data_IF_601546778462
#
_entry.id   IF_601546778462
#
_cell.length_a   1.000
_cell.length_b   1.000
_cell.length_c   1.000
_cell.angle_alpha   90.00
_cell.angle_beta   90.00
_cell.angle_gamma   90.00
#
_symmetry.space_group_name_H-M   'P 1'
#
loop_
_entity.id
_entity.type
_entity.pdbx_description
1 polymer ?
#
# COMPACT_ATOMS: atom_id res chain seq x y z
N UNK A 1 2.81 -4.75 6.95
CA UNK A 1 2.66 -5.78 7.96
C UNK A 1 3.91 -6.59 8.51
N UNK A 2 3.16 -7.07 9.76
CA UNK A 2 4.49 -7.52 10.35
C UNK A 2 5.30 -8.87 10.07
N UNK A 3 4.45 -9.19 9.40
CA UNK A 3 4.90 -10.41 8.57
C UNK A 3 3.69 -10.77 7.47
N UNK A 4 4.45 -11.58 6.30
CA UNK A 4 3.27 -12.14 5.77
C UNK A 4 4.18 -13.26 5.01
N UNK A 5 2.72 -14.22 5.26
CA UNK A 5 2.86 -16.00 4.81
C UNK A 5 2.90 -15.71 3.20
N UNK A 6 1.82 -14.89 3.19
CA UNK A 6 0.53 -14.87 1.54
C UNK A 6 -0.76 -15.58 2.24
N UNK A 7 -1.12 -15.65 3.42
CA UNK A 7 -2.29 -16.67 3.53
C UNK A 7 -2.44 -18.13 3.44
N UNK A 8 -3.51 -18.32 2.56
CA UNK A 8 -3.70 -19.45 1.88
C UNK A 8 -3.03 -19.49 0.76
N UNK A 9 -2.78 -17.89 -0.12
CA UNK A 9 -2.18 -18.24 -1.50
C UNK A 9 -0.95 -18.14 -0.78
N UNK A 10 -0.37 -19.34 -0.14
CA UNK A 10 1.21 -19.59 0.29
C UNK A 10 2.33 -19.20 -0.13
N UNK A 11 3.39 -18.32 0.10
CA UNK A 11 4.61 -17.60 -0.23
C UNK A 11 5.36 -18.92 -0.63
N UNK A 12 6.19 -19.20 -1.32
CA UNK A 12 7.25 -20.17 -1.17
C UNK A 12 8.39 -19.83 -0.45
N UNK A 13 9.18 -20.67 0.40
CA UNK A 13 9.71 -20.61 1.17
C UNK A 13 10.97 -19.55 0.92
N UNK A 14 11.48 -19.42 -0.02
CA UNK A 14 12.43 -18.33 -0.68
C UNK A 14 12.37 -16.88 -0.34
N UNK A 15 10.57 -16.92 -1.35
CA UNK A 15 10.09 -15.78 -1.32
C UNK A 15 9.12 -15.30 0.29
N UNK A 16 9.42 -16.48 1.52
CA UNK A 16 8.75 -16.06 2.55
C UNK A 16 10.13 -15.39 3.60
N UNK A 17 10.97 -15.51 3.26
CA UNK A 17 12.37 -15.18 4.38
C UNK A 17 12.69 -13.93 4.92
N UNK A 18 12.66 -13.06 3.60
CA UNK A 18 12.72 -11.75 3.94
C UNK A 18 11.03 -10.90 4.37
N UNK A 19 10.06 -11.70 4.51
CA UNK A 19 8.55 -10.60 4.66
C UNK A 19 8.53 -9.93 6.28
N UNK A 20 9.57 -10.60 6.71
CA UNK A 20 9.60 -9.27 8.23
C UNK A 20 9.72 -7.71 7.47
N UNK A 21 10.26 -7.77 6.27
CA UNK A 21 10.33 -6.21 5.55
C UNK A 21 9.12 -5.89 5.26
N UNK A 22 7.88 -6.52 5.45
CA UNK A 22 6.66 -5.90 4.44
C UNK A 22 6.16 -5.54 5.96
N UNK A 23 6.56 -4.56 6.64
CA UNK A 23 6.19 -3.53 7.50
C UNK A 23 7.26 -1.88 7.08
N UNK A 24 8.17 -2.27 6.44
CA UNK A 24 8.87 -0.82 5.59
C UNK A 24 8.26 -0.02 5.62
N UNK A 25 7.24 0.07 4.67
CA UNK A 25 6.56 1.04 4.64
C UNK A 25 5.91 1.89 6.10
N UNK A 26 5.25 1.10 6.82
CA UNK A 26 4.99 1.56 8.23
C UNK A 26 6.41 2.22 8.75
N UNK A 27 7.52 1.20 8.53
CA UNK A 27 8.39 1.91 9.89
C UNK A 27 9.23 2.80 9.15
N UNK A 28 9.03 2.81 7.61
CA UNK A 28 9.14 4.73 7.02
C UNK A 28 8.80 5.73 7.43
N UNK A 29 7.21 5.68 8.02
CA UNK A 29 6.50 6.54 8.08
C UNK A 29 6.73 7.23 9.72
N UNK A 30 7.17 5.86 10.40
CA UNK A 30 7.05 6.28 12.07
C UNK A 30 8.80 6.71 11.77
N UNK A 31 9.45 6.56 11.06
CA UNK A 31 11.07 7.33 11.39
C UNK A 31 10.37 8.71 10.60
N UNK A 32 9.79 9.29 9.68
CA UNK A 32 9.37 10.36 9.45
C UNK A 32 8.83 11.27 10.14
N UNK A 33 8.02 10.77 10.94
CA UNK A 33 6.95 10.67 11.72
C UNK A 33 8.05 11.49 13.10
N UNK A 34 8.91 11.25 13.67
CA UNK A 34 10.23 10.89 14.93
C UNK A 34 10.80 12.58 14.08
N UNK A 35 11.13 12.50 12.98
CA UNK A 35 12.21 13.12 12.13
C UNK A 35 11.22 15.02 11.98
N UNK A 36 10.04 14.85 12.28
CA UNK A 36 8.98 15.83 11.78
C UNK A 36 8.74 16.28 13.21
N UNK A 37 8.59 15.72 14.53
CA UNK A 37 8.31 16.07 15.52
C UNK A 37 9.49 16.75 15.99
N UNK A 38 11.17 17.19 15.81
CA UNK A 38 11.73 17.27 16.10
C UNK A 38 12.02 18.71 15.26
N UNK A 39 11.37 18.75 14.11
CA UNK A 39 11.45 19.56 13.16
C UNK A 39 11.40 21.11 13.03
N UNK A 40 10.20 20.88 14.83
CA UNK A 40 9.22 22.08 14.68
C UNK A 40 8.93 23.45 13.81
N UNK A 41 8.56 22.15 12.74
CA UNK A 41 7.04 22.48 11.52
C UNK A 41 5.61 22.90 12.16
N UNK A 42 5.49 24.17 11.73
CA UNK A 42 4.17 24.79 11.91
C UNK A 42 3.43 24.18 10.99
N UNK A 43 3.42 22.89 10.64
CA UNK A 43 2.22 21.71 10.03
C UNK A 43 1.94 20.84 10.75
N UNK A 44 0.34 20.34 10.54
CA UNK A 44 -0.31 19.67 11.15
C UNK A 44 0.15 18.13 10.39
N UNK A 45 0.67 17.32 10.71
CA UNK A 45 0.56 16.18 10.56
C UNK A 45 0.47 14.91 10.83
N UNK A 46 -0.81 13.53 10.41
CA UNK A 46 -0.91 12.81 11.44
C UNK A 46 -0.50 11.61 10.05
N UNK A 47 -0.47 10.40 10.95
CA UNK A 47 0.10 9.32 10.70
C UNK A 47 -1.11 8.27 10.98
N UNK A 48 -1.23 7.59 9.97
CA UNK A 48 -1.83 5.80 9.89
C UNK A 48 -1.18 4.78 9.93
N UNK A 49 -1.29 3.76 10.68
CA UNK A 49 -0.37 2.62 10.22
C UNK A 49 -1.38 1.61 10.53
N UNK A 50 -1.62 0.79 8.84
CA UNK A 50 -2.49 -0.79 9.50
C UNK A 50 -1.48 -1.50 9.77
N UNK A 51 -1.24 -1.86 10.61
CA UNK A 51 -0.55 -3.12 11.57
C UNK A 51 -1.28 -4.67 11.69
N UNK A 52 -1.17 -5.54 10.82
CA UNK A 52 -1.31 -7.13 11.52
C UNK A 52 -0.12 -7.53 10.51
N UNK A 53 -0.79 -9.01 10.83
CA UNK A 53 0.16 -10.52 10.11
C UNK A 53 -0.88 -10.43 8.91
N UNK A 54 -0.03 -11.29 7.71
CA UNK A 54 -1.42 -11.93 6.80
C UNK A 54 -0.64 -13.14 7.22
N UNK A 55 -1.01 -14.37 7.99
CA UNK A 55 -0.89 -15.40 8.30
C UNK A 55 -1.35 -16.65 7.65
N UNK A 56 -1.26 -17.61 7.28
CA UNK A 56 -2.13 -18.94 7.08
C UNK A 56 -2.27 -18.97 8.97
N UNK A 57 -3.71 -19.82 9.06
CA UNK A 57 -4.69 -20.26 10.15
C UNK A 57 -6.06 -21.03 9.70
N UNK A 58 -6.43 -21.69 10.76
CA UNK A 58 -7.95 -22.06 10.32
C UNK A 58 -8.80 -20.98 10.03
N UNK A 59 -8.93 -19.68 10.65
CA UNK A 59 -9.55 -18.64 10.57
C UNK A 59 -9.50 -17.64 9.44
N UNK A 60 -8.23 -17.86 8.66
CA UNK A 60 -7.49 -16.71 7.65
C UNK A 60 -8.66 -16.58 6.56
N UNK A 61 -8.64 -16.07 5.64
CA UNK A 61 -9.55 -15.72 4.45
C UNK A 61 -9.17 -16.04 3.53
N UNK A 62 -10.22 -16.66 2.67
CA UNK A 62 -9.56 -17.43 1.48
C UNK A 62 -9.83 -16.92 0.28
N UNK A 63 -9.46 -17.54 -0.97
CA UNK A 63 -9.25 -17.13 -2.21
C UNK A 63 -11.35 -17.60 -2.41
N UNK A 64 -11.50 -16.69 -3.05
CA UNK A 64 -13.09 -16.54 -3.46
C UNK A 64 -14.04 -16.26 -2.17
N UNK A 65 -13.28 -15.80 -1.00
CA UNK A 65 -13.76 -14.77 -0.25
C UNK A 65 -14.20 -13.52 -1.22
N UNK A 66 -15.44 -12.94 -0.37
CA UNK A 66 -16.05 -11.25 -0.72
C UNK A 66 -15.88 -10.57 0.50
N UNK A 67 -14.99 -9.53 0.42
CA UNK A 67 -15.05 -8.82 2.19
C UNK A 67 -15.89 -7.48 1.77
N UNK A 68 -16.02 -7.19 2.96
CA UNK A 68 -16.27 -5.59 3.10
C UNK A 68 -14.79 -4.22 3.27
N UNK A 69 -15.43 -3.31 2.62
CA UNK A 69 -14.50 -2.10 3.61
C UNK A 69 -14.69 -1.28 4.04
N UNK A 70 -14.28 -0.73 4.66
CA UNK A 70 -14.91 1.00 5.00
C UNK A 70 -15.73 1.88 4.53
N UNK A 71 -14.92 1.92 2.92
CA UNK A 71 -15.91 2.70 1.81
C UNK A 71 -17.10 2.00 1.60
N UNK A 72 -17.81 0.93 2.68
CA UNK A 72 -18.79 -0.29 2.03
C UNK A 72 -18.78 -0.70 0.77
N UNK A 73 -17.67 -0.40 0.08
CA UNK A 73 -17.26 -1.57 -1.03
C UNK A 73 -17.31 -3.17 -0.74
N UNK A 74 -17.80 -3.90 -1.67
CA UNK A 74 -17.49 -5.37 -1.30
C UNK A 74 -16.27 -5.77 -2.69
N UNK A 75 -15.05 -6.55 -1.81
CA UNK A 75 -13.97 -6.67 -2.31
C UNK A 75 -14.02 -8.73 -2.52
N UNK A 76 -13.51 -8.75 -3.91
CA UNK A 76 -13.27 -10.40 -4.02
C UNK A 76 -11.94 -10.91 -3.85
N UNK A 77 -11.98 -11.72 -3.02
CA UNK A 77 -10.64 -12.08 -2.90
C UNK A 77 -9.78 -13.34 -3.59
N UNK A 78 -9.67 -13.30 -4.82
CA UNK A 78 -8.72 -14.10 -5.69
C UNK A 78 -7.34 -14.89 -5.18
N UNK A 79 -6.39 -13.49 -4.36
CA UNK A 79 -5.08 -13.86 -4.04
C UNK A 79 -4.97 -13.44 -2.63
N UNK A 80 -4.96 -14.46 -1.56
CA UNK A 80 -4.10 -14.04 -0.23
C UNK A 80 -3.38 -12.94 0.22
N UNK A 81 -2.06 -13.20 -1.06
CA UNK A 81 -0.74 -12.82 -1.10
C UNK A 81 -0.63 -11.17 -1.74
N UNK A 82 -2.09 -10.56 -1.93
CA UNK A 82 -2.16 -9.61 -2.47
C UNK A 82 -2.84 -8.45 -0.76
N UNK A 83 -2.90 -8.92 0.06
CA UNK A 83 -3.24 -8.17 1.39
C UNK A 83 -2.70 -6.78 1.62
N UNK A 84 -1.47 -6.52 1.09
CA UNK A 84 -1.54 -5.04 1.56
C UNK A 84 -2.02 -3.89 0.76
N UNK A 85 -3.28 -4.20 0.36
CA UNK A 85 -4.09 -3.31 -0.43
C UNK A 85 -5.26 -3.11 0.36
N UNK A 86 -5.42 -3.71 0.52
CA UNK A 86 -6.59 -4.23 1.58
C UNK A 86 -6.32 -3.38 2.82
N UNK A 87 -5.88 -3.53 3.63
CA UNK A 87 -5.36 -2.50 4.58
C UNK A 87 -4.84 -1.31 4.58
N UNK A 88 -4.85 -0.80 3.53
CA UNK A 88 -4.57 0.49 2.48
C UNK A 88 -5.50 0.85 2.56
N UNK A 89 -6.53 0.43 1.75
CA UNK A 89 -7.54 0.77 1.30
C UNK A 89 -8.81 1.61 2.03
N UNK A 90 -8.53 0.31 3.65
CA UNK A 90 -9.26 1.14 4.68
C UNK A 90 -8.17 2.15 5.55
N UNK A 91 -6.91 2.02 5.65
CA UNK A 91 -5.89 2.85 6.59
C UNK A 91 -6.25 4.45 5.30
N UNK A 92 -6.58 4.19 4.04
CA UNK A 92 -6.54 5.46 3.28
C UNK A 92 -8.31 6.38 3.73
N UNK A 93 -9.40 5.12 3.76
CA UNK A 93 -10.48 6.01 3.75
C UNK A 93 -10.43 6.40 5.23
N UNK A 94 -9.85 5.85 6.16
CA UNK A 94 -9.75 6.58 7.59
C UNK A 94 -9.02 7.64 7.45
N UNK A 95 -8.38 7.72 7.56
CA UNK A 95 -7.39 9.10 6.93
C UNK A 95 -7.80 10.04 6.84
N UNK A 96 -8.65 9.77 5.67
CA UNK A 96 -9.35 10.82 4.71
C UNK A 96 -10.35 11.41 5.46
N UNK A 97 -11.46 10.59 6.25
CA UNK A 97 -13.30 11.15 6.41
C UNK A 97 -13.14 11.07 7.68
N UNK A 98 -12.06 10.31 8.69
CA UNK A 98 -12.11 10.52 9.89
C UNK A 98 -11.14 12.08 10.54
N UNK A 99 -9.98 12.12 10.08
CA UNK A 99 -8.59 12.84 10.44
C UNK A 99 -8.98 14.17 9.41
N UNK A 100 -9.53 14.38 8.38
CA UNK A 100 -9.79 15.18 7.21
C UNK A 100 -8.42 16.39 6.72
N UNK A 101 -7.78 15.00 6.38
CA UNK A 101 -6.20 15.33 5.81
C UNK A 101 -6.83 15.89 4.51
N UNK A 102 -5.66 16.94 3.94
CA UNK A 102 -5.97 17.85 2.49
C UNK A 102 -5.05 16.93 1.99
N UNK A 103 -3.99 15.87 1.70
CA UNK A 103 -3.23 15.59 1.17
C UNK A 103 -2.63 14.20 1.68
N UNK A 104 -2.58 12.89 1.11
CA UNK A 104 -2.53 11.91 1.87
C UNK A 104 -1.36 11.59 1.00
N UNK A 105 -0.22 10.72 1.59
CA UNK A 105 1.13 9.63 0.78
C UNK A 105 1.13 8.66 1.56
N UNK A 106 0.98 7.34 0.73
CA UNK A 106 0.95 6.08 1.12
C UNK A 106 2.25 6.06 0.90
N UNK A 107 3.13 4.61 1.49
CA UNK A 107 4.51 4.02 1.44
C UNK A 107 4.26 2.32 1.88
N UNK A 108 4.41 1.82 1.11
CA UNK A 108 3.92 0.32 1.11
C UNK A 108 4.91 -0.52 0.35
N UNK A 109 5.35 -1.25 0.74
CA UNK A 109 6.03 -2.98 0.03
C UNK A 109 5.19 -3.63 -0.89
N UNK A 110 4.57 -2.87 -1.64
CA UNK A 110 3.14 -3.53 -2.41
C UNK A 110 3.44 -4.74 -3.54
N UNK A 111 4.36 -4.51 -4.19
CA UNK A 111 4.04 -5.26 -4.84
C UNK A 111 5.82 -5.95 -6.04
N UNK A 112 5.82 -7.32 -6.05
CA UNK A 112 6.56 -7.73 -6.70
C UNK A 112 7.16 -7.44 -8.28
N UNK A 113 6.27 -6.67 -8.92
CA UNK A 113 5.79 -6.40 -9.85
C UNK A 113 7.08 -4.95 -9.99
N UNK A 114 6.65 -3.91 -9.24
CA UNK A 114 7.60 -3.21 -8.65
C UNK A 114 9.11 -3.39 -9.13
N UNK A 115 9.35 -4.55 -8.19
CA UNK A 115 10.78 -4.72 -8.12
C UNK A 115 11.29 -4.92 -9.59
N UNK A 116 10.16 -5.82 -10.26
CA UNK A 116 10.71 -6.35 -11.19
C UNK A 116 11.09 -5.08 -12.25
N UNK A 117 10.46 -4.29 -12.32
CA UNK A 117 10.69 -2.65 -13.40
C UNK A 117 11.50 -2.19 -12.66
N UNK A 118 11.61 -1.51 -11.69
CA UNK A 118 12.65 -0.65 -11.14
C UNK A 118 13.74 -1.18 -10.36
N UNK A 119 13.87 -2.93 -9.99
CA UNK A 119 14.85 -3.09 -8.84
C UNK A 119 14.76 -2.63 -8.15
N UNK A 120 15.58 -2.69 -6.94
CA UNK A 120 16.03 -1.64 -6.20
C UNK A 120 16.55 -0.78 -6.16
N UNK A 121 16.62 -0.05 -7.24
CA UNK A 121 17.07 1.37 -7.61
C UNK A 121 16.51 2.68 -7.77
N UNK A 122 15.07 2.42 -7.97
CA UNK A 122 13.93 3.38 -7.40
C UNK A 122 12.57 2.96 -6.89
N UNK A 123 12.02 3.86 -6.76
CA UNK A 123 10.40 3.25 -6.47
C UNK A 123 9.60 4.01 -7.15
N UNK A 124 8.74 3.38 -7.60
CA UNK A 124 7.42 3.73 -8.76
C UNK A 124 6.64 4.73 -7.79
N UNK A 125 6.09 5.49 -8.48
CA UNK A 125 5.05 6.33 -7.34
C UNK A 125 3.70 6.27 -8.53
N UNK A 126 2.93 6.14 -7.80
CA UNK A 126 1.37 6.56 -8.85
C UNK A 126 0.96 7.99 -7.88
N UNK A 127 -0.13 8.63 -8.40
CA UNK A 127 -0.83 9.83 -8.24
C UNK A 127 -1.63 10.89 -9.37
N UNK A 128 -2.85 10.96 -8.26
CA UNK A 128 -3.69 11.79 -9.08
C UNK A 128 -3.92 13.01 -9.29
N UNK A 129 -2.52 13.86 -8.89
CA UNK A 129 -1.98 15.26 -8.85
C UNK A 129 -0.69 15.40 -9.11
N UNK A 130 -0.54 16.10 -10.42
CA UNK A 130 0.50 16.46 -10.97
C UNK A 130 1.71 17.50 -10.11
N UNK A 131 0.78 18.49 -9.60
CA UNK A 131 1.32 19.36 -8.87
C UNK A 131 2.06 18.75 -7.66
N UNK A 132 1.09 17.83 -7.10
CA UNK A 132 1.79 17.21 -5.91
C UNK A 132 2.91 16.67 -6.25
N UNK A 133 2.83 15.78 -7.30
CA UNK A 133 4.12 14.69 -7.73
C UNK A 133 5.32 15.58 -7.77
N UNK A 134 5.16 16.61 -8.53
CA UNK A 134 6.28 17.65 -8.62
C UNK A 134 7.05 18.18 -7.38
N UNK A 135 6.02 18.16 -6.06
CA UNK A 135 6.16 18.35 -4.77
C UNK A 135 7.12 17.66 -4.41
N UNK A 136 6.49 16.42 -4.36
CA UNK A 136 7.28 15.34 -4.13
C UNK A 136 8.76 14.73 -4.69
N UNK A 137 9.06 15.20 -6.45
CA UNK A 137 10.44 14.56 -6.60
C UNK A 137 10.98 15.43 -6.53
N UNK A 138 10.59 16.71 -6.10
CA UNK A 138 12.08 17.76 -5.58
C UNK A 138 12.42 17.40 -4.29
N UNK A 139 11.44 16.95 -3.34
CA UNK A 139 11.91 16.16 -2.27
C UNK A 139 12.64 15.10 -1.97
N UNK A 140 12.73 14.13 -2.91
CA UNK A 140 13.40 12.98 -3.17
C UNK A 140 14.82 13.32 -4.35
N UNK A 141 14.73 13.96 -4.78
CA UNK A 141 15.78 14.58 -5.68
C UNK A 141 16.67 14.85 -4.40
N UNK A 142 16.04 16.02 -3.11
CA UNK A 142 17.19 16.80 -2.05
C UNK A 142 17.59 15.65 -1.17
N UNK A 143 16.27 14.49 -1.20
CA UNK A 143 17.00 13.16 -0.22
C UNK A 143 18.07 12.53 -0.77
N UNK A 144 18.15 12.38 -1.98
CA UNK A 144 18.96 11.46 -2.96
C UNK A 144 17.98 10.07 -3.14
N UNK A 145 16.56 10.51 -3.02
CA UNK A 145 15.99 8.90 -3.40
C UNK A 145 15.34 8.81 -4.74
N UNK A 146 15.49 7.78 -5.78
CA UNK A 146 15.14 7.98 -6.44
C UNK A 146 13.87 7.55 -7.23
N UNK A 147 13.37 8.37 -8.22
CA UNK A 147 11.36 7.95 -7.47
C UNK A 147 11.08 8.17 -9.30
N UNK A 148 10.07 7.20 -9.41
CA UNK A 148 9.85 7.17 -10.94
C UNK A 148 7.98 7.06 -11.34
N UNK A 149 7.55 8.13 -11.86
CA UNK A 149 5.95 8.51 -11.91
C UNK A 149 5.87 7.05 -12.86
N UNK A 150 4.73 6.48 -13.10
CA UNK A 150 3.55 5.39 -13.31
C UNK A 150 3.00 6.29 -13.94
N UNK A 151 2.50 5.40 -15.16
CA UNK A 151 0.85 6.02 -16.05
C UNK A 151 -0.09 5.95 -15.01
N UNK A 152 -1.19 6.21 -15.19
CA UNK A 152 -2.70 6.35 -14.57
C UNK A 152 -3.19 6.28 -15.67
N UNK A 153 -3.84 5.40 -16.10
CA UNK A 153 -4.69 5.38 -17.45
C UNK A 153 -6.07 4.61 -16.63
N UNK A 154 -7.60 4.92 -17.30
CA UNK A 154 -8.50 4.60 -16.56
C UNK A 154 -8.94 3.18 -17.08
N UNK A 155 -8.34 2.49 -18.15
CA UNK A 155 -8.56 1.46 -18.85
C UNK A 155 -8.06 0.00 -17.43
N UNK A 156 -6.99 0.99 -16.65
CA UNK A 156 -6.62 0.31 -15.24
C UNK A 156 -7.70 -0.10 -14.42
N UNK A 157 -8.87 1.14 -14.60
CA UNK A 157 -10.20 0.81 -13.39
C UNK A 157 -11.12 -0.56 -13.63
N UNK A 158 -10.80 -0.64 -15.29
CA UNK A 158 -11.75 -2.10 -15.65
C UNK A 158 -11.32 -3.44 -15.91
N UNK A 159 -9.48 -2.95 -15.73
CA UNK A 159 -8.74 -4.36 -15.12
C UNK A 159 -8.82 -3.87 -13.41
N UNK A 160 -9.48 -3.55 -12.80
CA UNK A 160 -9.98 -3.72 -11.31
C UNK A 160 -11.12 -4.30 -11.00
N UNK A 161 -12.45 -4.13 -11.86
CA UNK A 161 -14.31 -4.59 -11.32
C UNK A 161 -14.14 -5.88 -11.38
N UNK A 162 -14.74 -6.39 -10.16
CA UNK A 162 -14.84 -7.39 -9.77
C UNK A 162 -16.16 -8.25 -10.57
N UNK A 163 -16.00 -9.47 -11.09
CA UNK A 163 -17.30 -9.95 -11.77
C UNK A 163 -18.05 -10.02 -10.82
N UNK A 164 -17.67 -10.56 -9.15
CA UNK A 164 -19.23 -11.15 -7.91
C UNK A 164 -19.17 -9.83 -6.98
N UNK A 165 -18.03 -8.69 -7.04
CA UNK A 165 -18.08 -8.06 -6.20
C UNK A 165 -17.44 -6.52 -6.98
N UNK A 166 -17.88 -5.23 -6.10
CA UNK A 166 -17.82 -3.75 -6.56
C UNK A 166 -16.23 -4.02 -7.36
N UNK A 167 -15.38 -4.57 -6.97
CA UNK A 167 -13.77 -5.06 -6.89
C UNK A 167 -13.15 -6.25 -7.17
N UNK A 168 -12.50 -6.96 -7.62
CA UNK A 168 -11.64 -7.99 -7.35
C UNK A 168 -9.92 -7.70 -7.24
N UNK A 169 -8.95 -8.34 -5.97
CA UNK A 169 -7.86 -8.27 -5.52
C UNK A 169 -6.91 -8.50 -6.11
N UNK A 170 -6.93 -9.17 -7.58
CA UNK A 170 -5.87 -9.79 -8.39
C UNK A 170 -6.21 -9.64 -9.85
N UNK A 171 -5.01 -9.62 -10.65
CA UNK A 171 -5.47 -9.18 -12.03
C UNK A 171 -4.53 -9.81 -12.96
N UNK A 172 -3.39 -10.93 -12.65
CA UNK A 172 -2.75 -11.98 -13.07
C UNK A 172 -2.81 -13.05 -12.73
#
# INVERSE_FOLDING_TARGET
MTYDTGGYSLKSNASMLDMKTDMAGAASVIGAMCAISQSKLKKNVIAVVAACENALSGGSYKPGDIISSMAKKTIEVLNTDAEGRLTLADAIYYIINNEKVTKVVDVATLTGAALTLLGNVATPIVTNNDDFYCELEKAATLSGERVWKMPIYDEFKDMIKGEEADLKKHWW
#
